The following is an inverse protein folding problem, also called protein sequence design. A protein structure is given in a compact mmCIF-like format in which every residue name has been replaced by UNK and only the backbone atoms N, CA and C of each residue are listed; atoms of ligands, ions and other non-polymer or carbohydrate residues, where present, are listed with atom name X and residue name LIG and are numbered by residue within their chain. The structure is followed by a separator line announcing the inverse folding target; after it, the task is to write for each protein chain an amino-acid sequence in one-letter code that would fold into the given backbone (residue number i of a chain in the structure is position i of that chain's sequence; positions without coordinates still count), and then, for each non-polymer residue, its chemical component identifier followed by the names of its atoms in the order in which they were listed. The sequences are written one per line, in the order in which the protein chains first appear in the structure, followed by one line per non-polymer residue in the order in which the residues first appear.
data_IF_796662509813
#
_entry.id   IF_796662509813
#
_cell.length_a   1.000
_cell.length_b   1.000
_cell.length_c   1.000
_cell.angle_alpha   90.00
_cell.angle_beta   90.00
_cell.angle_gamma   90.00
#
_symmetry.space_group_name_H-M   'P 1'
#
loop_
_entity.id
_entity.type
_entity.pdbx_description
1 polymer ?
#
# COMPACT_ATOMS: atom_id res chain seq x y z
N UNK A 1 -65.82 -37.37 -47.16
CA UNK A 1 -65.88 -35.76 -46.59
C UNK A 1 -66.66 -35.35 -45.82
N UNK A 2 -65.98 -35.32 -44.72
CA UNK A 2 -66.45 -35.48 -43.29
C UNK A 2 -65.24 -33.64 -42.57
N UNK A 3 -66.40 -33.09 -42.29
CA UNK A 3 -65.91 -31.79 -41.12
C UNK A 3 -66.71 -32.53 -39.87
N UNK A 4 -65.37 -32.46 -38.90
CA UNK A 4 -66.25 -32.56 -37.50
C UNK A 4 -65.11 -31.66 -36.82
N UNK A 5 -65.99 -30.83 -35.72
CA UNK A 5 -65.52 -30.08 -35.01
C UNK A 5 -65.21 -30.52 -33.61
N UNK A 6 -64.20 -29.71 -32.21
CA UNK A 6 -64.30 -29.60 -30.98
C UNK A 6 -63.44 -30.61 -30.33
N UNK A 7 -62.53 -30.07 -29.58
CA UNK A 7 -62.74 -29.95 -27.94
C UNK A 7 -61.29 -29.20 -27.31
N UNK A 8 -61.48 -28.04 -27.63
CA UNK A 8 -60.66 -27.00 -26.29
C UNK A 8 -60.53 -28.00 -24.96
N UNK A 9 -59.65 -27.99 -24.67
CA UNK A 9 -59.04 -28.77 -23.09
C UNK A 9 -57.47 -27.90 -22.88
N UNK A 10 -57.17 -27.66 -21.72
CA UNK A 10 -56.99 -26.49 -21.08
C UNK A 10 -55.71 -25.84 -20.79
N UNK A 11 -55.31 -24.87 -20.53
CA UNK A 11 -54.64 -24.55 -19.32
C UNK A 11 -53.68 -24.89 -18.40
N UNK A 12 -52.47 -25.57 -18.67
CA UNK A 12 -51.51 -25.74 -17.34
C UNK A 12 -50.47 -24.71 -17.41
N UNK A 13 -51.28 -23.51 -16.89
CA UNK A 13 -50.16 -22.31 -16.36
C UNK A 13 -49.27 -23.54 -15.17
N UNK A 14 -47.90 -23.99 -15.48
CA UNK A 14 -46.78 -24.20 -14.53
C UNK A 14 -46.49 -23.06 -13.63
N UNK A 15 -46.50 -22.90 -13.20
CA UNK A 15 -46.40 -22.25 -11.64
C UNK A 15 -44.58 -22.14 -11.95
N UNK A 16 -44.00 -21.13 -12.02
CA UNK A 16 -42.41 -20.84 -12.03
C UNK A 16 -42.36 -20.76 -10.76
N UNK A 17 -42.09 -21.75 -10.04
CA UNK A 17 -41.01 -21.77 -8.85
C UNK A 17 -39.88 -20.66 -9.25
N UNK A 18 -39.72 -19.03 -7.94
CA UNK A 18 -38.57 -18.16 -7.98
C UNK A 18 -37.30 -18.95 -7.49
N UNK A 19 -36.48 -19.37 -7.47
CA UNK A 19 -35.55 -19.63 -7.26
C UNK A 19 -33.90 -19.79 -7.53
N UNK A 20 -34.22 -20.08 -8.89
CA UNK A 20 -32.48 -20.65 -10.08
C UNK A 20 -32.74 -19.49 -11.02
N UNK A 21 -31.50 -18.36 -10.68
CA UNK A 21 -30.83 -18.17 -11.59
C UNK A 21 -29.66 -19.01 -12.95
N UNK A 22 -29.89 -19.14 -14.08
CA UNK A 22 -29.10 -19.40 -14.57
C UNK A 22 -27.66 -18.54 -14.10
N UNK A 23 -26.49 -19.76 -14.46
CA UNK A 23 -25.32 -18.98 -14.29
C UNK A 23 -24.70 -17.88 -15.45
N UNK A 24 -25.72 -18.08 -16.16
CA UNK A 24 -25.51 -16.92 -17.63
C UNK A 24 -25.89 -15.51 -17.08
N UNK A 25 -27.35 -15.80 -16.28
CA UNK A 25 -28.06 -14.68 -15.98
C UNK A 25 -27.07 -13.73 -15.66
N UNK A 26 -26.78 -14.38 -14.03
CA UNK A 26 -25.75 -14.25 -13.02
C UNK A 26 -24.73 -12.95 -13.61
N UNK A 27 -23.68 -13.83 -14.32
CA UNK A 27 -22.78 -13.07 -15.84
C UNK A 27 -22.94 -11.83 -16.44
N UNK A 28 -24.56 -12.02 -17.02
CA UNK A 28 -24.91 -10.69 -18.17
C UNK A 28 -25.24 -9.44 -16.49
N UNK A 29 -25.87 -9.96 -15.47
CA UNK A 29 -26.25 -8.66 -14.56
C UNK A 29 -25.38 -8.03 -13.95
N UNK A 30 -23.96 -9.08 -14.02
CA UNK A 30 -22.68 -8.25 -12.88
C UNK A 30 -21.78 -7.49 -13.93
N UNK A 31 -22.41 -7.75 -15.21
CA UNK A 31 -21.94 -6.85 -16.56
C UNK A 31 -22.53 -6.05 -16.85
N UNK A 32 -23.72 -5.59 -16.26
CA UNK A 32 -24.62 -4.54 -16.57
C UNK A 32 -24.29 -3.66 -15.82
N UNK A 33 -24.21 -3.97 -14.89
CA UNK A 33 -23.64 -3.40 -12.94
C UNK A 33 -22.55 -2.80 -13.36
N UNK A 34 -21.52 -3.39 -13.80
CA UNK A 34 -20.01 -2.99 -14.54
C UNK A 34 -20.08 -1.55 -15.76
N UNK A 35 -20.71 -1.93 -16.41
CA UNK A 35 -21.22 -0.82 -17.66
C UNK A 35 -21.48 0.40 -16.60
N UNK A 36 -22.73 -0.02 -16.11
CA UNK A 36 -23.19 1.52 -15.29
C UNK A 36 -22.14 1.99 -14.54
N UNK A 37 -21.14 1.55 -13.66
CA UNK A 37 -19.97 1.53 -13.11
C UNK A 37 -18.98 2.37 -13.69
N UNK A 38 -18.84 1.83 -14.95
CA UNK A 38 -17.66 2.46 -16.02
C UNK A 38 -17.76 3.36 -16.70
N UNK A 39 -18.88 3.23 -17.07
CA UNK A 39 -20.15 4.18 -18.23
C UNK A 39 -19.79 5.54 -17.82
N UNK A 40 -19.14 6.27 -18.69
CA UNK A 40 -18.94 8.34 -18.49
C UNK A 40 -19.91 8.58 -18.23
N UNK A 41 -21.45 8.27 -18.97
CA UNK A 41 -22.49 9.38 -18.75
C UNK A 41 -22.79 9.31 -17.48
N UNK A 42 -22.48 8.48 -16.33
CA UNK A 42 -23.06 8.62 -14.82
C UNK A 42 -22.40 9.32 -14.19
N UNK A 43 -21.82 10.42 -14.88
CA UNK A 43 -21.16 11.98 -14.09
C UNK A 43 -22.08 12.30 -12.61
N UNK A 44 -23.45 11.95 -12.45
CA UNK A 44 -24.21 12.09 -11.64
C UNK A 44 -23.78 10.73 -10.20
N UNK A 45 -23.16 11.63 -9.59
CA UNK A 45 -23.32 10.30 -8.16
C UNK A 45 -23.97 9.23 -7.68
N UNK A 46 -25.28 9.78 -8.35
CA UNK A 46 -26.76 8.67 -7.55
C UNK A 46 -26.87 7.66 -8.26
N UNK A 47 -26.59 7.78 -9.61
CA UNK A 47 -26.28 6.67 -10.85
C UNK A 47 -25.68 5.17 -10.15
N UNK A 48 -24.41 5.76 -10.06
CA UNK A 48 -23.32 4.89 -9.53
C UNK A 48 -23.47 4.62 -8.12
N UNK A 49 -23.82 5.52 -7.03
CA UNK A 49 -24.02 4.95 -5.74
C UNK A 49 -25.64 3.69 -6.04
N UNK A 50 -26.39 3.73 -6.96
CA UNK A 50 -28.00 3.22 -6.90
C UNK A 50 -26.69 1.58 -7.57
N UNK A 51 -25.52 1.46 -8.63
CA UNK A 51 -25.26 0.65 -8.84
C UNK A 51 -24.95 -0.45 -7.56
N UNK A 52 -24.04 0.75 -6.46
CA UNK A 52 -23.28 -0.12 -5.72
C UNK A 52 -24.60 -0.99 -4.79
N UNK A 53 -25.80 -0.46 -4.22
CA UNK A 53 -26.93 -0.60 -3.92
C UNK A 53 -27.44 -2.06 -4.04
N UNK A 54 -27.16 -1.55 -6.03
CA UNK A 54 -27.93 -3.10 -6.55
C UNK A 54 -27.31 -4.18 -6.43
N UNK A 55 -25.78 -3.63 -6.92
CA UNK A 55 -24.77 -4.63 -6.33
C UNK A 55 -24.60 -5.36 -4.98
N UNK A 56 -24.63 -5.03 -4.14
CA UNK A 56 -25.16 -5.48 -2.61
C UNK A 56 -26.30 -6.17 -2.63
N UNK A 57 -27.29 -5.71 -3.07
CA UNK A 57 -28.34 -6.71 -3.55
C UNK A 57 -28.58 -7.90 -4.12
N UNK A 58 -28.22 -7.85 -4.81
CA UNK A 58 -27.82 -9.41 -5.89
C UNK A 58 -26.51 -9.81 -5.53
N UNK A 59 -25.38 -9.54 -4.96
CA UNK A 59 -24.85 -10.62 -3.94
C UNK A 59 -25.74 -11.41 -2.56
N UNK A 60 -26.04 -10.39 -2.23
CA UNK A 60 -27.33 -10.68 -0.65
C UNK A 60 -28.04 -12.18 -1.50
N UNK A 61 -28.71 -11.96 -2.63
CA UNK A 61 -29.78 -12.55 -3.03
C UNK A 61 -29.58 -13.81 -3.91
N UNK A 62 -28.30 -13.69 -4.67
CA UNK A 62 -27.26 -15.06 -4.81
C UNK A 62 -27.66 -16.42 -4.20
N UNK A 63 -27.61 -17.53 -4.79
CA UNK A 63 -27.06 -18.47 -3.73
C UNK A 63 -25.61 -18.65 -3.52
N UNK A 64 -25.32 -19.87 -3.01
CA UNK A 64 -23.66 -19.92 -2.73
C UNK A 64 -23.27 -20.50 -4.00
N UNK A 65 -23.61 -21.50 -4.68
CA UNK A 65 -22.74 -22.62 -5.40
C UNK A 65 -23.16 -22.02 -7.21
N UNK A 66 -23.96 -21.01 -7.36
CA UNK A 66 -24.36 -20.48 -8.27
C UNK A 66 -22.67 -18.82 -9.09
N UNK A 67 -22.50 -18.75 -7.77
CA UNK A 67 -21.30 -17.47 -7.66
C UNK A 67 -20.26 -18.78 -8.60
N UNK A 68 -20.27 -20.02 -8.57
CA UNK A 68 -18.25 -20.87 -8.78
C UNK A 68 -19.03 -21.86 -9.84
N UNK A 69 -20.60 -21.84 -10.13
CA UNK A 69 -20.72 -22.57 -11.42
C UNK A 69 -20.70 -22.39 -12.78
N UNK A 70 -19.57 -22.29 -13.36
CA UNK A 70 -18.95 -21.67 -15.29
C UNK A 70 -19.58 -22.60 -16.03
N UNK A 71 -20.76 -22.31 -16.63
CA UNK A 71 -21.02 -23.09 -17.66
C UNK A 71 -19.77 -22.36 -18.96
N UNK A 72 -19.48 -23.47 -19.29
CA UNK A 72 -17.65 -23.64 -20.16
C UNK A 72 -18.64 -22.38 -21.77
N UNK A 73 -18.59 -21.49 -21.80
CA UNK A 73 -19.33 -21.24 -23.30
C UNK A 73 -19.05 -19.51 -23.32
N UNK A 74 -18.94 -18.93 -22.27
CA UNK A 74 -18.70 -17.41 -22.20
C UNK A 74 -16.97 -16.75 -22.13
N UNK A 75 -16.96 -16.41 -23.19
CA UNK A 75 -15.90 -15.54 -23.28
C UNK A 75 -14.80 -14.77 -22.42
N UNK A 76 -15.53 -14.80 -21.53
CA UNK A 76 -15.12 -14.12 -19.86
C UNK A 76 -15.57 -15.00 -18.79
N UNK A 77 -14.85 -15.79 -18.50
CA UNK A 77 -15.12 -16.22 -16.69
C UNK A 77 -15.84 -15.56 -15.70
N UNK A 78 -16.63 -16.03 -15.03
CA UNK A 78 -17.62 -15.25 -13.94
C UNK A 78 -16.05 -14.99 -12.88
N UNK A 79 -15.11 -15.78 -12.61
CA UNK A 79 -14.36 -15.04 -11.75
C UNK A 79 -13.70 -13.84 -12.39
N UNK A 80 -13.47 -13.46 -13.71
CA UNK A 80 -12.61 -12.47 -14.35
C UNK A 80 -13.76 -10.99 -14.19
N UNK A 81 -15.12 -11.46 -14.63
CA UNK A 81 -15.96 -10.47 -13.96
C UNK A 81 -15.95 -9.92 -13.03
N UNK A 82 -16.24 -10.69 -11.99
CA UNK A 82 -16.05 -10.11 -10.35
C UNK A 82 -14.42 -9.66 -10.08
N UNK A 83 -13.38 -9.85 -11.31
CA UNK A 83 -12.19 -9.19 -10.53
C UNK A 83 -12.14 -7.42 -11.35
N UNK A 84 -13.39 -7.66 -12.39
CA UNK A 84 -13.50 -6.22 -12.73
C UNK A 84 -14.31 -5.26 -12.40
N UNK A 85 -15.15 -5.98 -11.43
CA UNK A 85 -16.37 -5.43 -10.73
C UNK A 85 -15.61 -4.80 -9.73
N UNK A 86 -14.62 -5.54 -8.69
CA UNK A 86 -13.89 -5.06 -7.42
C UNK A 86 -12.89 -3.84 -7.92
N UNK A 87 -12.14 -4.21 -9.20
CA UNK A 87 -11.25 -2.54 -9.74
C UNK A 87 -12.52 -1.72 -10.01
N UNK A 88 -13.62 -1.86 -10.23
CA UNK A 88 -14.63 -0.55 -10.59
C UNK A 88 -14.78 0.19 -9.48
N UNK A 89 -15.02 -0.81 -8.43
CA UNK A 89 -15.87 -0.52 -6.95
C UNK A 89 -14.35 0.54 -6.30
N UNK A 90 -13.09 -0.18 -6.24
CA UNK A 90 -11.85 0.83 -6.06
C UNK A 90 -11.72 1.52 -6.50
N UNK A 91 -11.72 1.74 -7.97
CA UNK A 91 -12.08 3.02 -8.31
C UNK A 91 -13.21 4.13 -8.31
N UNK A 92 -14.30 3.55 -7.83
CA UNK A 92 -15.35 4.47 -7.48
C UNK A 92 -15.01 4.94 -6.25
N UNK A 93 -14.21 4.32 -5.18
CA UNK A 93 -14.06 4.87 -3.77
C UNK A 93 -12.91 5.71 -3.68
N UNK A 94 -12.18 5.81 -4.94
CA UNK A 94 -10.53 6.20 -4.86
C UNK A 94 -10.82 7.85 -4.18
N UNK A 95 -10.00 8.81 -4.35
CA UNK A 95 -10.12 9.89 -3.34
C UNK A 95 -10.17 11.01 -4.96
N UNK A 96 -10.63 11.99 -4.88
CA UNK A 96 -10.15 13.02 -5.82
C UNK A 96 -8.89 13.36 -6.15
N UNK A 97 -8.39 13.94 -7.31
CA UNK A 97 -7.28 14.70 -7.83
C UNK A 97 -7.22 15.59 -6.46
N UNK A 98 -5.65 15.67 -6.46
CA UNK A 98 -4.82 16.51 -5.29
C UNK A 98 -5.20 17.98 -5.64
N UNK A 99 -5.62 18.72 -7.04
CA UNK A 99 -5.61 19.73 -6.99
C UNK A 99 -7.43 20.58 -6.98
N UNK A 100 -8.43 19.50 -6.90
CA UNK A 100 -9.56 19.96 -6.92
C UNK A 100 -10.03 19.70 -5.29
N UNK A 101 -9.44 19.64 -4.16
CA UNK A 101 -10.12 19.23 -2.83
C UNK A 101 -10.00 19.99 -1.54
N UNK A 102 -10.07 21.11 -1.85
CA UNK A 102 -10.34 21.77 -0.49
C UNK A 102 -11.90 21.62 0.00
N UNK A 103 -11.61 20.45 1.02
CA UNK A 103 -13.04 20.72 2.32
C UNK A 103 -14.28 19.66 1.99
N UNK A 104 -15.16 19.79 0.92
CA UNK A 104 -16.22 19.46 0.82
C UNK A 104 -16.72 17.97 -0.15
N UNK A 105 -15.08 17.82 -0.98
CA UNK A 105 -15.27 16.47 -1.53
C UNK A 105 -15.12 15.07 -1.00
N UNK A 106 -14.26 15.35 0.52
CA UNK A 106 -13.96 14.05 0.88
C UNK A 106 -14.84 13.41 1.79
N UNK A 107 -15.94 13.88 2.46
CA UNK A 107 -17.32 13.50 3.30
C UNK A 107 -17.41 12.83 2.41
N UNK A 108 -18.19 12.85 1.16
CA UNK A 108 -18.61 11.95 0.15
C UNK A 108 -18.18 10.77 -0.07
N UNK A 109 -16.64 11.05 -0.02
CA UNK A 109 -15.64 9.86 -0.41
C UNK A 109 -15.82 9.08 -0.04
N UNK A 110 -15.75 9.42 1.76
CA UNK A 110 -15.71 8.73 2.76
C UNK A 110 -17.15 7.67 3.03
N UNK A 111 -18.18 8.22 2.54
CA UNK A 111 -19.18 7.50 2.71
C UNK A 111 -19.26 6.96 1.18
N UNK A 112 -18.91 7.14 0.31
CA UNK A 112 -18.92 5.79 -0.55
C UNK A 112 -18.20 4.70 -0.53
N UNK A 113 -17.00 5.19 0.29
CA UNK A 113 -15.93 4.21 0.84
C UNK A 113 -16.49 3.25 1.89
N UNK A 114 -17.34 3.64 2.62
CA UNK A 114 -18.20 2.67 3.65
C UNK A 114 -19.62 1.74 3.19
N UNK A 115 -20.08 2.61 2.03
CA UNK A 115 -20.80 1.35 1.04
C UNK A 115 -20.19 0.59 0.16
N UNK A 116 -19.07 1.08 -0.02
CA UNK A 116 -18.29 0.23 -1.21
C UNK A 116 -17.47 -1.49 -0.42
N UNK A 117 -17.41 -0.54 0.93
CA UNK A 117 -16.46 -1.44 1.96
C UNK A 117 -17.34 -3.00 2.71
N UNK A 118 -18.85 -2.21 2.65
CA UNK A 118 -20.12 -3.39 2.94
C UNK A 118 -20.38 -4.22 1.39
N UNK A 119 -20.20 -4.00 0.67
CA UNK A 119 -20.15 -4.61 -0.42
C UNK A 119 -19.18 -5.51 -0.79
N UNK A 120 -17.70 -5.47 -0.02
CA UNK A 120 -17.07 -6.37 -0.14
C UNK A 120 -17.10 -7.28 0.92
N UNK A 121 -17.38 -6.82 2.13
CA UNK A 121 -17.79 -7.64 3.46
C UNK A 121 -18.74 -8.96 3.00
N UNK A 122 -19.85 -8.36 2.34
CA UNK A 122 -20.80 -9.79 1.96
C UNK A 122 -20.12 -10.52 0.52
N UNK A 123 -19.21 -9.58 -0.15
CA UNK A 123 -18.85 -10.81 -1.16
C UNK A 123 -17.87 -11.95 -0.25
N UNK A 124 -16.87 -11.37 0.23
CA UNK A 124 -15.80 -12.19 1.08
C UNK A 124 -16.60 -12.94 2.36
N UNK A 125 -17.77 -12.74 3.06
CA UNK A 125 -18.35 -13.30 3.74
C UNK A 125 -19.17 -14.81 2.41
N UNK A 126 -19.36 -14.88 1.34
CA UNK A 126 -19.77 -15.97 0.56
C UNK A 126 -18.94 -16.82 0.05
N UNK A 127 -17.71 -16.18 -0.11
CA UNK A 127 -16.25 -16.70 -0.05
C UNK A 127 -15.73 -17.69 1.24
N UNK A 128 -15.86 -16.82 2.40
CA UNK A 128 -15.94 -17.56 3.43
C UNK A 128 -16.48 -18.76 3.95
N UNK A 129 -17.86 -18.36 3.58
CA UNK A 129 -19.26 -19.83 3.13
C UNK A 129 -18.76 -20.71 2.37
N UNK A 130 -18.78 -20.39 1.43
CA UNK A 130 -18.36 -21.09 0.39
C UNK A 130 -16.88 -22.00 0.09
N UNK A 131 -15.88 -21.83 1.49
CA UNK A 131 -14.47 -22.23 1.76
C UNK A 131 -15.00 -23.20 2.72
N UNK A 132 -15.97 -23.29 3.41
CA UNK A 132 -16.46 -24.32 4.51
C UNK A 132 -17.21 -24.85 3.81
N UNK A 133 -17.77 -24.90 3.13
CA UNK A 133 -18.39 -26.33 1.70
C UNK A 133 -17.18 -26.77 1.07
N UNK A 134 -17.27 -28.00 1.27
CA UNK A 134 -16.72 -29.01 -0.04
C UNK A 134 -16.53 -29.02 -1.08
N UNK A 135 -16.79 -27.66 -1.95
CA UNK A 135 -17.33 -27.85 -3.46
C UNK A 135 -15.60 -26.81 -4.13
N UNK A 136 -15.43 -27.79 -4.89
CA UNK A 136 -14.37 -27.57 -6.05
C UNK A 136 -13.54 -26.13 -5.90
N UNK A 137 -12.36 -26.23 -6.30
CA UNK A 137 -11.65 -25.07 -6.08
C UNK A 137 -11.45 -24.05 -6.77
N UNK A 138 -12.55 -23.82 -8.08
CA UNK A 138 -12.53 -22.82 -8.66
C UNK A 138 -13.01 -21.11 -7.71
N UNK A 139 -13.03 -21.26 -6.40
CA UNK A 139 -13.55 -19.89 -5.74
C UNK A 139 -11.86 -19.76 -5.56
N UNK A 140 -10.73 -20.30 -5.39
CA UNK A 140 -9.10 -20.26 -4.96
C UNK A 140 -8.61 -18.93 -6.58
N UNK A 141 -9.61 -19.31 -7.54
CA UNK A 141 -9.09 -18.48 -8.83
C UNK A 141 -9.89 -17.09 -8.86
N UNK A 142 -10.91 -17.23 -8.40
CA UNK A 142 -11.71 -15.87 -8.00
C UNK A 142 -11.38 -15.27 -6.91
N UNK A 143 -10.65 -15.44 -5.80
CA UNK A 143 -10.31 -15.11 -5.08
C UNK A 143 -9.31 -14.37 -5.36
N UNK A 144 -8.31 -14.78 -5.39
CA UNK A 144 -6.99 -14.15 -6.42
C UNK A 144 -6.94 -13.37 -6.89
N UNK A 145 -7.65 -13.02 -7.98
CA UNK A 145 -8.27 -11.57 -9.00
C UNK A 145 -8.88 -10.51 -8.37
N UNK A 146 -9.89 -11.22 -7.08
CA UNK A 146 -10.31 -10.11 -6.33
C UNK A 146 -9.12 -9.61 -5.48
N UNK A 147 -8.34 -10.24 -4.61
CA UNK A 147 -8.07 -10.42 -3.44
C UNK A 147 -7.17 -8.65 -3.68
N UNK A 148 -6.43 -8.76 -4.83
CA UNK A 148 -5.65 -7.39 -5.40
C UNK A 148 -6.70 -6.02 -5.09
N UNK A 149 -7.67 -5.78 -5.84
CA UNK A 149 -8.43 -4.28 -5.84
C UNK A 149 -8.79 -4.56 -4.00
N UNK A 150 -9.73 -5.34 -3.51
CA UNK A 150 -10.07 -5.39 -2.44
C UNK A 150 -8.90 -4.90 -1.24
N UNK A 151 -7.84 -5.02 -1.58
CA UNK A 151 -6.43 -5.26 -0.88
C UNK A 151 -5.79 -3.40 -0.83
N UNK A 152 -6.14 -3.03 -2.21
CA UNK A 152 -6.17 -1.57 -2.31
C UNK A 152 -7.28 -0.51 -1.75
N UNK A 153 -7.98 -0.92 -2.14
CA UNK A 153 -9.58 -0.51 -0.93
C UNK A 153 -9.15 -0.55 -0.03
N UNK A 154 -9.03 -1.77 0.96
CA UNK A 154 -8.94 -1.78 2.81
C UNK A 154 -7.90 -1.11 3.01
N UNK A 155 -6.63 -0.87 2.12
CA UNK A 155 -5.26 0.26 2.67
C UNK A 155 -5.45 1.65 2.80
N UNK A 156 -6.48 2.01 1.41
CA UNK A 156 -6.85 3.29 1.16
C UNK A 156 -7.51 3.67 2.27
N UNK A 157 -8.55 3.11 2.69
CA UNK A 157 -9.09 3.68 3.96
C UNK A 157 -9.45 3.18 5.77
N UNK A 158 -8.09 1.88 5.51
CA UNK A 158 -7.63 1.99 6.71
C UNK A 158 -6.60 3.06 7.35
N UNK A 159 -5.80 4.20 6.80
CA UNK A 159 -5.29 5.06 6.77
C UNK A 159 -5.77 6.30 7.27
N UNK A 160 -5.40 6.54 8.65
CA UNK A 160 -5.93 8.12 8.88
C UNK A 160 -5.76 9.27 8.02
N UNK A 161 -6.00 9.66 7.21
CA UNK A 161 -6.27 10.41 5.84
C UNK A 161 -7.27 11.04 5.76
N UNK A 162 -7.42 12.44 5.11
CA UNK A 162 -8.03 13.20 4.84
C UNK A 162 -9.11 13.27 3.97
N UNK A 163 -9.70 11.87 3.35
CA UNK A 163 -10.87 11.45 2.83
C UNK A 163 -11.14 10.37 3.18
N UNK A 164 -10.87 9.73 4.61
CA UNK A 164 -11.33 8.78 5.26
C UNK A 164 -12.33 9.39 6.30
N UNK A 165 -13.15 8.42 6.82
CA UNK A 165 -14.17 8.89 8.43
C UNK A 165 -13.94 7.51 8.70
N UNK A 166 -14.28 8.00 10.45
CA UNK A 166 -14.29 6.72 11.03
C UNK A 166 -15.13 5.59 10.84
N UNK A 167 -16.36 5.53 10.30
CA UNK A 167 -16.77 4.62 9.71
C UNK A 167 -16.27 4.12 8.49
N UNK A 168 -15.69 4.77 7.44
CA UNK A 168 -14.88 3.89 6.28
C UNK A 168 -13.51 3.40 6.70
N UNK A 169 -12.74 4.08 7.92
CA UNK A 169 -11.97 3.19 8.60
C UNK A 169 -12.19 1.43 9.35
N UNK A 170 -13.35 1.92 10.13
CA UNK A 170 -14.08 0.78 10.66
C UNK A 170 -13.86 -0.49 9.43
N UNK A 171 -14.76 -0.33 8.84
CA UNK A 171 -15.76 -0.89 7.78
C UNK A 171 -13.83 -1.40 6.74
N UNK A 172 -13.08 -0.67 6.55
CA UNK A 172 -11.97 -1.16 5.68
C UNK A 172 -11.28 -2.25 6.83
N UNK A 173 -11.12 -1.79 7.92
CA UNK A 173 -10.17 -2.54 8.89
C UNK A 173 -11.08 -4.04 8.75
N UNK A 174 -12.38 -4.07 8.98
CA UNK A 174 -12.82 -5.64 8.87
C UNK A 174 -12.87 -6.29 7.39
N UNK A 175 -12.65 -5.36 6.18
CA UNK A 175 -12.71 -5.77 5.09
C UNK A 175 -11.01 -6.22 5.34
N UNK A 176 -10.52 -5.65 5.30
CA UNK A 176 -9.19 -5.95 5.48
C UNK A 176 -8.60 -7.70 6.25
N UNK A 177 -9.18 -7.33 7.78
CA UNK A 177 -9.49 -8.88 8.66
C UNK A 177 -9.83 -10.46 7.88
N UNK A 178 -11.05 -9.81 7.25
CA UNK A 178 -11.96 -10.43 6.45
C UNK A 178 -11.10 -11.28 5.14
N UNK A 179 -10.16 -10.19 4.63
CA UNK A 179 -9.35 -10.97 3.26
C UNK A 179 -8.56 -11.80 3.98
N UNK A 180 -7.51 -11.64 5.23
CA UNK A 180 -6.85 -11.84 5.74
C UNK A 180 -7.43 -13.76 5.82
N UNK A 181 -8.89 -13.77 6.29
CA UNK A 181 -9.62 -14.82 7.01
C UNK A 181 -9.65 -15.67 6.05
N UNK A 182 -9.83 -15.26 4.91
CA UNK A 182 -10.34 -15.92 3.79
C UNK A 182 -9.29 -16.38 2.88
N UNK A 183 -8.04 -15.50 3.02
CA UNK A 183 -6.60 -16.09 2.45
C UNK A 183 -6.26 -17.08 3.10
N UNK A 184 -6.59 -17.45 4.43
CA UNK A 184 -5.67 -18.44 5.21
C UNK A 184 -3.87 -17.42 5.32
N UNK A 185 -3.70 -16.17 5.95
CA UNK A 185 -3.11 -15.71 6.15
C UNK A 185 -3.44 -14.71 7.10
N UNK A 186 -2.16 -15.32 8.27
CA UNK A 186 -2.28 -14.52 9.72
C UNK A 186 -1.78 -13.10 9.84
N UNK A 187 -1.50 -12.89 8.86
CA UNK A 187 -0.43 -11.16 8.81
C UNK A 187 -0.94 -10.92 7.62
N UNK A 188 -0.71 -9.61 7.25
CA UNK A 188 -0.86 -9.02 6.15
C UNK A 188 0.55 -8.78 5.75
N UNK A 189 1.78 -8.88 6.11
CA UNK A 189 3.18 -9.53 5.36
C UNK A 189 3.00 -10.88 4.72
N UNK A 190 2.05 -11.77 5.68
CA UNK A 190 1.84 -12.87 4.92
C UNK A 190 1.32 -13.45 3.91
N UNK A 191 0.26 -12.62 3.45
CA UNK A 191 -0.74 -12.19 2.30
C UNK A 191 0.36 -11.49 1.27
N UNK A 192 1.27 -10.97 1.50
CA UNK A 192 2.38 -10.09 0.08
C UNK A 192 3.37 -10.92 -0.01
N UNK A 193 4.00 -11.45 1.21
CA UNK A 193 4.79 -12.80 0.25
C UNK A 193 4.77 -13.65 0.44
N UNK A 194 3.66 -14.17 0.87
CA UNK A 194 3.44 -15.95 1.24
C UNK A 194 4.17 -16.21 2.51
N UNK A 195 2.84 -17.29 3.43
CA UNK A 195 3.88 -18.18 4.76
C UNK A 195 4.76 -19.11 4.57
N UNK A 196 4.61 -19.24 3.24
CA UNK A 196 5.32 -20.84 3.16
C UNK A 196 5.81 -20.46 1.45
N UNK A 197 7.59 -21.00 1.32
CA UNK A 197 8.12 -20.96 0.92
C UNK A 197 7.94 -21.39 -1.18
N UNK A 198 6.86 -21.82 -1.42
CA UNK A 198 5.88 -22.47 -2.46
C UNK A 198 5.03 -21.57 -2.85
N UNK A 199 4.53 -20.97 -1.65
CA UNK A 199 3.74 -20.01 -2.25
C UNK A 199 3.74 -18.91 -2.43
N UNK A 200 3.48 -18.67 -3.82
CA UNK A 200 3.81 -16.88 -4.14
C UNK A 200 3.27 -15.86 -3.70
N UNK A 201 3.64 -15.37 -2.88
CA UNK A 201 2.84 -13.91 -2.35
C UNK A 201 2.33 -12.91 -3.27
N UNK A 202 1.25 -12.50 -3.10
CA UNK A 202 0.27 -11.17 -3.86
C UNK A 202 1.09 -10.08 -3.83
N UNK A 203 2.56 -9.72 -3.31
CA UNK A 203 2.91 -8.78 -3.40
C UNK A 203 3.01 -7.74 -5.10
N UNK A 204 3.81 -8.73 -5.96
CA UNK A 204 3.68 -8.76 -7.17
C UNK A 204 2.72 -8.15 -8.36
N UNK A 205 1.40 -9.05 -8.00
CA UNK A 205 0.27 -8.85 -8.38
C UNK A 205 -0.26 -7.00 -8.26
N UNK A 206 0.04 -7.18 -6.91
CA UNK A 206 -0.56 -5.60 -5.80
C UNK A 206 0.45 -4.57 -7.08
N UNK A 207 1.76 -4.56 -6.52
CA UNK A 207 2.55 -3.76 -7.64
C UNK A 207 2.23 -3.81 -9.22
N UNK A 208 1.52 -4.72 -9.79
CA UNK A 208 1.18 -4.46 -11.11
C UNK A 208 -0.21 -3.63 -11.06
N UNK A 209 -0.92 -3.75 -10.42
CA UNK A 209 -2.39 -3.31 -10.06
C UNK A 209 -1.72 -1.41 -10.22
N UNK A 210 -0.99 -1.23 -9.08
CA UNK A 210 -0.25 0.18 -8.62
C UNK A 210 0.31 1.13 -9.39
N UNK A 211 1.32 -0.07 -10.74
CA UNK A 211 2.59 0.83 -11.56
C UNK A 211 1.64 1.51 -12.61
N UNK A 212 0.64 1.49 -13.35
CA UNK A 212 -0.10 2.65 -14.41
C UNK A 212 -0.56 3.90 -13.25
N UNK A 213 -0.41 3.76 -12.06
CA UNK A 213 -0.84 4.78 -11.10
C UNK A 213 0.57 5.42 -10.57
N UNK A 214 1.64 4.33 -10.92
CA UNK A 214 3.08 4.65 -10.54
C UNK A 214 3.98 5.36 -11.13
N UNK A 215 3.26 6.18 -12.31
CA UNK A 215 4.49 7.12 -13.44
C UNK A 215 4.18 8.37 -12.96
N UNK A 216 5.36 8.95 -13.56
CA UNK A 216 5.34 10.58 -13.70
C UNK A 216 4.23 11.22 -14.26
N UNK A 217 3.26 11.22 -14.87
CA UNK A 217 2.16 11.57 -15.21
C UNK A 217 1.51 11.56 -14.23
N UNK A 218 1.37 10.18 -14.01
CA UNK A 218 -0.32 9.13 -13.42
C UNK A 218 -0.13 9.57 -12.36
N UNK A 219 0.82 9.70 -11.20
CA UNK A 219 0.66 9.41 -9.58
C UNK A 219 0.00 10.37 -8.47
N UNK A 220 0.30 11.52 -9.60
CA UNK A 220 -0.65 13.02 -8.34
C UNK A 220 -1.88 12.67 -8.99
N UNK A 221 -2.58 11.72 -9.72
CA UNK A 221 -4.27 11.79 -10.15
C UNK A 221 -4.76 11.03 -8.98
N UNK A 222 -4.44 10.13 -8.16
CA UNK A 222 -4.57 9.35 -7.10
C UNK A 222 -3.67 9.70 -5.91
N UNK A 223 -4.47 10.80 -4.84
CA UNK A 223 -3.44 10.79 -3.81
C UNK A 223 -3.03 9.67 -2.74
N UNK A 224 -4.10 8.81 -2.84
CA UNK A 224 -3.90 7.61 -2.24
C UNK A 224 -2.90 6.60 -2.50
N UNK A 225 -2.62 6.45 -3.47
CA UNK A 225 -1.60 5.77 -4.43
C UNK A 225 -0.13 5.48 -3.88
N UNK A 226 0.52 6.54 -3.35
CA UNK A 226 1.31 6.68 -2.84
C UNK A 226 1.77 6.27 -1.38
N UNK A 227 0.49 6.58 -0.68
CA UNK A 227 0.23 5.92 0.42
C UNK A 227 0.06 4.17 0.60
N UNK A 228 -0.46 3.94 -0.41
CA UNK A 228 -0.83 2.50 -0.59
C UNK A 228 0.23 1.80 -0.71
N UNK A 229 1.10 2.01 -1.95
CA UNK A 229 2.51 1.74 -1.58
C UNK A 229 3.17 2.14 -0.96
N UNK A 230 3.74 2.79 -0.14
CA UNK A 230 4.42 2.91 1.43
C UNK A 230 4.34 2.21 2.12
N UNK A 231 2.70 1.74 2.37
CA UNK A 231 1.93 0.97 3.23
C UNK A 231 2.72 -0.50 3.22
N UNK A 232 2.31 -0.87 1.53
CA UNK A 232 2.48 -1.56 1.36
C UNK A 232 4.02 -2.39 1.21
N UNK A 233 4.97 -1.62 0.91
CA UNK A 233 5.92 -1.52 1.27
C UNK A 233 7.01 -1.85 2.53
N UNK A 234 6.29 -1.10 3.39
CA UNK A 234 7.04 -1.07 4.67
C UNK A 234 6.40 -3.46 5.45
N UNK A 235 5.67 -3.17 4.86
CA UNK A 235 5.32 -4.50 4.97
C UNK A 235 6.25 -5.71 4.82
N UNK A 236 6.77 -5.81 3.47
CA UNK A 236 7.79 -6.66 3.29
C UNK A 236 8.84 -6.24 3.79
N UNK A 237 9.90 -7.18 4.21
CA UNK A 237 10.69 -7.26 4.80
C UNK A 237 11.72 -8.42 4.31
N UNK A 238 13.03 -8.39 4.99
CA UNK A 238 13.84 -9.81 4.28
C UNK A 238 13.54 -11.11 4.96
N UNK A 239 13.87 -11.58 3.70
CA UNK A 239 14.61 -11.62 2.53
C UNK A 239 13.97 -11.51 0.92
N UNK A 240 12.18 -10.92 1.01
CA UNK A 240 11.37 -11.13 0.13
C UNK A 240 11.64 -9.84 -0.80
N UNK A 241 11.90 -8.59 -0.20
CA UNK A 241 12.71 -7.18 -0.74
C UNK A 241 12.82 -7.54 -2.09
N UNK A 242 14.29 -8.30 -1.45
CA UNK A 242 15.36 -8.17 -2.43
C UNK A 242 14.89 -8.31 -4.41
N UNK A 243 14.01 -9.12 -4.38
CA UNK A 243 13.81 -9.95 -5.43
C UNK A 243 12.54 -8.52 -6.73
N UNK A 244 12.41 -7.76 -5.53
CA UNK A 244 11.52 -6.09 -6.05
C UNK A 244 12.11 -5.20 -6.36
N UNK A 245 13.45 -5.06 -5.81
CA UNK A 245 13.72 -3.87 -6.00
C UNK A 245 14.00 -3.00 -7.10
N UNK A 246 14.13 -3.66 -8.24
CA UNK A 246 14.03 -2.66 -9.27
C UNK A 246 12.35 -2.54 -9.66
N UNK A 247 11.27 -3.02 -8.69
CA UNK A 247 9.89 -2.70 -9.34
C UNK A 247 9.84 -1.60 -8.33
N UNK A 248 10.30 -1.30 -6.61
CA UNK A 248 9.93 -0.53 -5.86
C UNK A 248 11.07 0.29 -5.82
N UNK A 249 12.21 0.35 -6.00
CA UNK A 249 13.11 1.62 -6.12
C UNK A 249 12.51 2.86 -6.86
N UNK A 250 12.44 2.52 -8.24
CA UNK A 250 12.05 3.72 -8.97
C UNK A 250 10.99 4.69 -8.54
N UNK A 251 9.68 3.96 -8.29
CA UNK A 251 8.51 4.33 -7.53
C UNK A 251 8.85 5.42 -6.19
N UNK A 252 9.90 4.93 -5.30
CA UNK A 252 10.25 5.90 -4.23
C UNK A 252 10.99 6.75 -4.35
N UNK A 253 11.76 6.81 -5.51
CA UNK A 253 12.94 7.96 -5.67
C UNK A 253 11.94 8.72 -6.53
N UNK A 254 10.90 8.49 -7.25
CA UNK A 254 9.92 9.24 -7.79
C UNK A 254 9.58 10.42 -6.43
N UNK A 255 8.96 9.47 -6.14
CA UNK A 255 7.95 9.94 -4.57
C UNK A 255 8.73 10.81 -3.93
N UNK A 256 10.06 10.57 -3.80
CA UNK A 256 11.28 11.45 -2.73
C UNK A 256 11.52 12.83 -3.65
N UNK A 257 11.58 12.80 -4.82
CA UNK A 257 11.87 13.91 -5.64
C UNK A 257 10.42 14.80 -6.01
N UNK A 258 9.78 14.88 -5.68
CA UNK A 258 8.03 15.85 -5.37
C UNK A 258 8.53 16.55 -4.84
N UNK A 259 7.82 17.98 -5.27
CA UNK A 259 8.56 19.12 -4.67
C UNK A 259 7.48 19.55 -3.09
N UNK A 260 6.53 18.67 -2.98
CA UNK A 260 5.67 18.45 -1.39
C UNK A 260 6.83 18.07 -0.74
N UNK A 261 6.79 18.71 0.08
CA UNK A 261 7.51 17.85 1.51
C UNK A 261 6.82 16.75 2.14
N UNK A 262 5.76 16.54 2.28
CA UNK A 262 4.71 15.74 2.97
C UNK A 262 5.27 14.28 1.67
N UNK A 263 5.54 14.57 0.82
CA UNK A 263 5.83 13.28 -0.36
C UNK A 263 7.08 12.78 -0.33
N UNK A 264 8.21 14.17 0.04
CA UNK A 264 9.43 13.45 0.18
C UNK A 264 9.44 13.05 1.69
N UNK A 265 8.86 13.19 2.31
CA UNK A 265 9.54 12.52 3.38
C UNK A 265 8.76 10.99 3.27
N UNK A 266 7.75 10.72 2.81
CA UNK A 266 7.19 9.29 2.93
C UNK A 266 8.06 8.56 1.60
N UNK A 267 8.29 9.47 0.97
CA UNK A 267 9.51 8.61 -0.33
C UNK A 267 11.15 8.48 0.70
N UNK A 268 11.34 9.47 1.50
CA UNK A 268 12.86 9.03 1.87
C UNK A 268 12.47 7.49 3.08
N UNK A 269 10.87 8.03 3.87
CA UNK A 269 10.57 6.54 4.60
C UNK A 269 10.88 5.48 3.95
N UNK A 270 10.25 4.89 2.96
CA UNK A 270 10.27 4.34 2.05
C UNK A 270 11.91 3.56 1.39
N UNK A 271 12.47 4.86 0.59
CA UNK A 271 14.11 4.25 0.95
C UNK A 271 14.77 4.22 1.95
N UNK A 272 14.54 4.79 2.74
CA UNK A 272 14.79 3.72 4.56
C UNK A 272 14.74 2.41 4.87
N UNK A 273 13.36 2.03 4.42
CA UNK A 273 13.10 0.81 4.60
C UNK A 273 13.83 0.14 3.43
N UNK A 274 13.76 0.38 2.31
CA UNK A 274 14.91 -0.63 1.32
C UNK A 274 16.08 -0.46 1.53
N UNK A 275 16.91 0.12 2.28
CA UNK A 275 18.28 0.20 2.94
C UNK A 275 18.47 -0.29 4.13
N UNK A 276 17.31 -0.30 4.79
CA UNK A 276 17.15 -1.58 6.23
C UNK A 276 17.04 -2.91 5.81
N UNK A 277 15.93 -3.31 4.59
CA UNK A 277 15.51 -4.23 4.38
C UNK A 277 16.37 -5.09 3.11
N UNK A 278 17.23 -4.57 2.24
CA UNK A 278 17.78 -5.48 1.30
C UNK A 278 19.50 -5.41 1.89
N UNK A 279 20.32 -6.39 1.21
CA UNK A 279 21.48 -7.29 1.27
C UNK A 279 22.57 -5.83 0.84
N UNK A 280 23.48 -5.46 1.48
CA UNK A 280 24.55 -4.41 1.29
C UNK A 280 25.00 -4.82 0.00
N UNK A 281 25.23 -6.18 -0.70
CA UNK A 281 25.69 -6.66 -2.09
C UNK A 281 24.34 -6.64 -3.07
N UNK A 282 23.56 -6.28 -2.91
CA UNK A 282 22.62 -5.86 -4.08
C UNK A 282 22.66 -4.46 -4.34
N UNK A 283 22.51 -3.56 -2.92
CA UNK A 283 22.69 -2.34 -2.88
C UNK A 283 23.63 -1.53 -3.75
N UNK A 284 25.18 -2.00 -3.11
CA UNK A 284 26.26 -2.08 -3.94
C UNK A 284 25.86 -1.97 -5.80
N UNK A 285 25.32 -3.50 -6.15
CA UNK A 285 25.20 -3.97 -7.21
C UNK A 285 24.45 -3.24 -8.19
N UNK A 286 24.86 -2.64 -9.77
CA UNK A 286 24.26 -1.33 -10.43
C UNK A 286 24.40 -0.27 -9.74
N UNK A 287 25.24 0.28 -9.06
CA UNK A 287 25.66 1.47 -7.89
C UNK A 287 24.37 1.77 -7.53
N UNK A 288 23.35 1.35 -6.85
CA UNK A 288 21.87 1.50 -6.61
C UNK A 288 22.18 2.59 -5.03
N UNK A 289 23.03 2.20 -4.42
CA UNK A 289 23.40 2.77 -3.36
C UNK A 289 24.05 3.91 -3.46
N UNK A 290 24.48 4.34 -4.67
CA UNK A 290 25.47 5.95 -4.94
C UNK A 290 24.10 6.64 -5.47
N UNK A 291 22.61 5.89 -6.02
CA UNK A 291 21.81 6.96 -6.69
C UNK A 291 21.19 6.77 -5.39
N UNK A 292 20.72 6.08 -4.31
CA UNK A 292 20.16 6.55 -3.35
C UNK A 292 20.87 7.52 -2.47
N UNK A 293 22.40 7.75 -2.10
CA UNK A 293 23.11 8.81 -1.17
C UNK A 293 22.85 10.13 -2.09
N UNK A 294 22.91 9.95 -3.65
CA UNK A 294 22.61 10.89 -4.26
C UNK A 294 21.41 11.89 -3.89
N UNK A 295 20.33 10.98 -4.16
CA UNK A 295 18.83 11.36 -4.47
C UNK A 295 18.62 12.26 -2.78
N UNK A 296 19.07 11.52 -1.58
CA UNK A 296 19.47 11.82 -0.39
C UNK A 296 20.02 12.85 0.47
N UNK A 297 21.06 12.98 -0.68
CA UNK A 297 22.08 14.49 -0.26
C UNK A 297 21.57 15.51 -1.03
N UNK A 298 21.10 15.64 -2.05
CA UNK A 298 20.17 16.74 -2.65
C UNK A 298 18.95 17.40 -1.73
N UNK A 299 18.09 16.28 -0.83
CA UNK A 299 17.42 17.12 0.33
C UNK A 299 17.88 18.24 0.81
N UNK A 300 19.33 17.07 0.90
CA UNK A 300 20.17 18.30 2.51
C UNK A 300 20.26 19.89 2.19
N UNK A 301 20.16 20.62 0.84
CA UNK A 301 19.74 21.18 0.33
C UNK A 301 18.26 22.30 0.43
N UNK A 302 17.69 21.63 0.98
CA UNK A 302 15.99 21.81 1.54
C UNK A 302 16.10 22.64 3.07
N UNK A 303 15.69 23.82 3.18
CA UNK A 303 15.76 24.30 4.43
C UNK A 303 14.44 23.76 5.56
N UNK A 304 13.85 22.59 5.48
CA UNK A 304 12.70 21.23 5.97
C UNK A 304 13.24 20.89 7.35
N UNK A 305 13.09 21.07 8.33
CA UNK A 305 13.73 20.12 9.69
C UNK A 305 12.85 18.80 9.71
N UNK A 306 12.00 18.67 9.66
CA UNK A 306 10.60 17.23 9.19
C UNK A 306 11.89 16.56 8.18
N UNK A 307 12.19 16.82 6.94
CA UNK A 307 12.68 16.47 5.79
C UNK A 307 13.81 15.94 6.24
N UNK A 308 14.44 17.17 6.82
CA UNK A 308 16.21 16.80 7.05
C UNK A 308 16.76 15.74 7.99
N UNK A 309 15.46 15.52 9.07
CA UNK A 309 15.57 14.60 9.99
C UNK A 309 15.05 13.37 9.58
N UNK A 310 14.16 12.97 8.51
CA UNK A 310 14.00 12.25 8.02
C UNK A 310 15.29 11.10 7.01
N UNK A 311 15.78 12.31 6.26
CA UNK A 311 17.13 12.36 5.11
C UNK A 311 18.03 12.36 6.50
N UNK A 312 18.64 12.74 7.51
CA UNK A 312 19.95 12.32 7.92
C UNK A 312 19.89 11.04 9.06
N UNK A 313 18.82 10.60 9.07
CA UNK A 313 18.34 9.14 9.97
C UNK A 313 18.85 7.56 8.49
N UNK A 314 18.09 8.01 7.23
CA UNK A 314 18.04 6.99 6.17
C UNK A 314 19.69 7.34 5.76
N UNK A 315 20.62 8.11 5.37
CA UNK A 315 21.74 8.49 5.12
C UNK A 315 23.00 7.55 6.82
N UNK A 316 22.70 8.07 7.90
CA UNK A 316 23.19 7.41 8.80
C UNK A 316 23.08 5.81 8.47
N UNK A 317 22.19 5.09 8.16
CA UNK A 317 21.66 3.85 7.58
C UNK A 317 22.34 3.45 6.33
N UNK A 318 22.58 4.13 5.14
CA UNK A 318 23.27 3.83 3.97
C UNK A 318 24.75 4.18 4.01
N UNK A 319 25.53 4.67 5.08
CA UNK A 319 26.63 5.02 5.31
C UNK A 319 27.89 3.52 5.52
N UNK A 320 27.30 2.54 6.36
CA UNK A 320 27.85 1.48 6.45
C UNK A 320 28.04 0.55 5.23
N UNK A 321 26.60 0.55 4.33
CA UNK A 321 26.45 0.10 2.85
C UNK A 321 27.84 0.97 1.98
N UNK A 322 28.14 2.09 2.09
CA UNK A 322 28.77 2.75 1.19
C UNK A 322 30.39 2.72 1.35
N UNK A 323 30.53 2.53 2.99
CA UNK A 323 32.24 2.59 3.85
C UNK A 323 32.30 1.72 4.06
N UNK A 324 31.28 0.07 3.70
CA UNK A 324 32.13 -0.94 3.93
C UNK A 324 33.13 -1.61 3.21
N UNK A 325 33.62 -0.93 2.45
CA UNK A 325 34.98 -1.37 1.59
C UNK A 325 35.89 -0.92 2.50
N UNK A 326 35.92 0.82 2.63
CA UNK A 326 36.92 2.14 3.02
C UNK A 326 37.39 1.26 4.73
N UNK A 327 38.06 -0.26 4.88
CA UNK A 327 38.28 -0.80 6.04
C UNK A 327 40.14 0.26 5.75
N UNK A 328 40.21 1.36 7.28
CA UNK A 328 41.26 1.86 7.51
C UNK A 328 42.52 1.23 8.10
N UNK A 329 43.15 0.52 7.19
CA UNK A 329 44.47 -0.19 7.88
C UNK A 329 45.59 1.03 7.78
N UNK A 330 45.81 1.23 9.34
CA UNK A 330 46.59 2.85 9.60
C UNK A 330 47.68 2.57 8.90
N UNK A 331 48.07 4.31 8.35
CA UNK A 331 49.28 4.73 8.01
C UNK A 331 49.13 5.57 7.24
N UNK A 332 48.05 6.76 6.63
CA UNK A 332 48.17 7.38 5.94
C UNK A 332 47.14 8.47 6.55
N UNK A 333 46.78 9.71 5.84
CA UNK A 333 45.30 10.36 5.71
C UNK A 333 44.33 9.30 5.44
N UNK A 334 43.46 9.76 6.07
CA UNK A 334 42.10 8.85 5.91
C UNK A 334 41.31 9.38 4.94
N UNK A 335 40.89 8.68 3.91
CA UNK A 335 40.39 9.20 2.53
C UNK A 335 39.00 9.81 2.95
N UNK A 336 38.37 11.09 2.76
CA UNK A 336 37.18 11.66 2.59
C UNK A 336 36.58 10.94 2.61
N UNK A 337 35.25 10.37 3.30
CA UNK A 337 33.71 9.59 3.36
C UNK A 337 33.12 10.59 3.04
N UNK A 338 32.35 9.66 2.62
CA UNK A 338 30.62 9.77 2.31
C UNK A 338 30.16 10.92 3.46
N UNK A 339 30.36 10.32 4.79
CA UNK A 339 29.74 10.63 5.87
C UNK A 339 30.27 12.16 6.68
N UNK A 340 31.93 12.35 6.13
CA UNK A 340 32.75 13.48 5.86
C UNK A 340 31.97 14.71 5.37
N UNK A 341 31.50 14.45 3.97
CA UNK A 341 30.70 15.66 2.93
C UNK A 341 29.47 15.79 3.79
N UNK A 342 28.56 14.59 4.34
CA UNK A 342 27.94 15.10 4.63
C UNK A 342 27.68 15.92 6.21
N UNK A 343 28.85 15.39 6.93
CA UNK A 343 28.95 16.06 7.98
C UNK A 343 29.59 17.96 7.48
N UNK A 344 30.16 18.17 7.10
CA UNK A 344 30.74 19.21 6.18
C UNK A 344 29.44 20.04 5.81
N UNK A 345 28.57 19.70 5.28
CA UNK A 345 27.53 20.23 4.37
C UNK A 345 26.75 20.86 6.34
N UNK A 346 26.27 19.87 6.92
CA UNK A 346 25.78 20.30 7.96
C UNK A 346 26.26 21.07 9.19
N UNK A 347 27.64 21.19 9.06
CA UNK A 347 28.13 22.10 9.87
C UNK A 347 28.26 24.04 9.08
N UNK A 348 28.21 23.91 7.69
CA UNK A 348 28.50 24.83 6.40
C UNK A 348 27.47 25.46 6.84
N UNK A 349 25.88 24.45 6.91
CA UNK A 349 24.34 24.98 6.68
C UNK A 349 24.03 25.43 8.57
N UNK A 350 24.74 24.77 9.14
CA UNK A 350 24.20 25.27 10.93
C UNK A 350 24.68 26.58 11.26
N UNK A 351 25.85 26.78 10.41
CA UNK A 351 26.64 28.31 10.64
C UNK A 351 25.50 29.83 10.71
N UNK A 352 24.77 29.75 9.47
CA UNK A 352 24.21 30.77 9.13
C UNK A 352 22.64 30.34 9.47
N UNK A 353 22.09 29.18 10.05
CA UNK A 353 20.84 28.65 10.17
C UNK A 353 20.40 29.40 11.44
N UNK A 354 19.72 30.66 11.37
CA UNK A 354 18.69 31.36 12.54
C UNK A 354 17.03 30.64 13.01
N UNK A 355 16.63 29.48 12.09
CA UNK A 355 15.54 29.20 12.57
C UNK A 355 16.19 27.75 13.62
N UNK A 356 15.57 27.97 15.08
CA UNK A 356 15.71 27.26 16.15
C UNK A 356 15.88 25.57 15.96
N UNK A 357 14.63 24.93 15.08
CA UNK A 357 13.80 23.46 14.43
C UNK A 357 15.47 23.16 13.93
N UNK A 358 15.66 23.67 12.75
CA UNK A 358 16.51 23.15 11.97
C UNK A 358 17.58 22.93 12.53
N UNK A 359 18.23 23.97 13.30
CA UNK A 359 19.73 24.34 14.07
C UNK A 359 19.44 22.77 15.13
N UNK A 360 18.41 23.03 15.91
CA UNK A 360 17.91 21.82 16.50
C UNK A 360 18.53 19.92 15.93
N UNK A 361 17.25 19.97 15.21
CA UNK A 361 17.97 18.66 14.18
C UNK A 361 19.20 18.50 13.62
N UNK A 362 20.02 19.77 13.22
CA UNK A 362 21.44 19.68 13.17
C UNK A 362 22.40 18.78 14.12
N UNK A 363 21.76 19.79 15.51
CA UNK A 363 22.55 19.69 16.40
C UNK A 363 22.73 18.26 17.21
N UNK A 364 21.39 17.67 17.01
CA UNK A 364 20.80 16.33 17.91
C UNK A 364 21.64 15.03 16.79
N UNK A 365 21.73 15.55 15.69
CA UNK A 365 22.73 14.58 14.93
C UNK A 365 23.90 14.07 14.93
N UNK A 366 24.65 15.53 15.20
CA UNK A 366 25.95 15.89 15.63
C UNK A 366 26.78 14.79 16.40
N UNK A 367 26.14 14.40 17.44
CA UNK A 367 27.34 13.20 18.18
C UNK A 367 27.38 11.61 17.62
N UNK A 368 26.16 11.37 16.71
CA UNK A 368 26.35 10.31 16.26
C UNK A 368 27.43 10.32 15.06
N UNK A 369 27.29 11.33 13.86
CA UNK A 369 28.51 10.97 13.51
C UNK A 369 30.27 11.44 13.57
N UNK A 370 29.72 11.95 14.87
CA UNK A 370 31.10 11.91 15.81
C UNK A 370 31.81 10.97 16.31
N UNK A 371 30.68 10.26 16.60
CA UNK A 371 30.85 8.61 17.32
C UNK A 371 31.61 7.77 16.37
N UNK A 372 31.09 7.73 14.70
CA UNK A 372 31.36 7.58 13.69
C UNK A 372 32.66 7.60 13.61
N UNK A 373 33.10 8.80 13.76
CA UNK A 373 35.09 8.93 13.18
C UNK A 373 35.72 8.31 14.33
N UNK A 374 35.27 7.86 15.94
CA UNK A 374 36.19 7.38 16.29
C UNK A 374 36.72 5.70 15.92
N UNK A 375 37.94 5.79 15.52
CA UNK A 375 37.87 4.15 15.12
C UNK A 375 37.76 3.36 16.60
N UNK A 376 36.65 2.06 16.00
CA UNK A 376 36.34 1.11 16.94
C UNK A 376 34.79 1.09 17.76
N UNK A 377 34.42 2.13 17.40
CA UNK A 377 32.90 1.72 17.99
C UNK A 377 31.76 0.96 17.12
N UNK A 378 31.81 0.57 15.85
CA UNK A 378 30.74 -0.51 15.08
C UNK A 378 31.14 -1.70 15.39
N UNK A 379 30.10 -2.32 16.17
CA UNK A 379 30.31 -4.14 16.30
C UNK A 379 28.89 -3.85 15.60
N UNK A 380 28.30 -4.92 14.91
CA UNK A 380 27.13 -4.45 13.56
C UNK A 380 25.67 -5.31 14.37
N UNK A 381 24.99 -4.53 14.51
CA UNK A 381 23.53 -4.98 14.55
C UNK A 381 22.88 -4.79 16.10
N UNK A 382 22.06 -4.18 15.91
CA UNK A 382 20.98 -4.04 16.71
C UNK A 382 20.46 -3.45 17.89
N UNK A 383 19.75 -2.73 19.01
CA UNK A 383 19.98 -1.82 20.18
C UNK A 383 19.18 -2.35 21.33
N UNK A 384 19.89 -2.42 22.32
CA UNK A 384 19.38 -1.95 23.68
C UNK A 384 19.24 -1.14 23.73
N UNK A 385 17.99 -0.57 24.39
CA UNK A 385 18.00 0.94 24.94
C UNK A 385 18.22 0.47 26.46
N UNK A 386 19.72 1.16 27.37
CA UNK A 386 19.33 1.23 28.51
C UNK A 386 19.89 2.66 28.56
N UNK A 387 18.97 3.66 29.42
CA UNK A 387 19.23 4.26 30.19
C UNK A 387 20.22 4.26 30.89
N UNK A 388 21.63 4.40 30.67
CA UNK A 388 22.23 4.42 31.99
C UNK A 388 22.06 5.93 32.71
N UNK A 389 21.41 6.00 33.55
CA UNK A 389 20.94 6.59 34.57
C UNK A 389 22.25 7.31 35.17
N UNK A 390 22.68 8.75 34.87
CA UNK A 390 24.07 9.49 35.93
C UNK A 390 22.92 9.99 36.55
N UNK A 391 22.91 9.25 37.89
CA UNK A 391 22.50 9.91 38.99
C UNK A 391 23.79 10.00 39.83
N UNK A 392 24.35 11.41 40.31
CA UNK A 392 25.02 12.29 41.43
C UNK A 392 26.56 11.57 41.38
N UNK A 393 27.76 12.23 41.39
CA UNK A 393 28.13 13.01 42.03
C UNK A 393 28.86 14.49 41.60
N UNK A 394 28.36 15.94 41.79
CA UNK A 394 29.26 16.86 42.39
C UNK A 394 29.88 16.48 43.24
N UNK A 395 31.17 16.93 43.52
CA UNK A 395 31.78 17.43 44.79
C UNK A 395 31.99 19.22 44.86
N UNK A 396 30.80 19.73 45.61
CA UNK A 396 30.94 21.09 45.75
C UNK A 396 31.80 21.45 46.97
N UNK A 397 32.86 22.05 46.73
CA UNK A 397 33.60 22.87 47.70
C UNK A 397 35.13 23.55 47.00
N UNK A 398 35.14 25.16 46.76
CA UNK A 398 34.67 25.91 47.49
C UNK A 398 35.16 27.76 47.23
N UNK A 399 34.76 28.35 47.17
CA UNK A 399 35.25 29.68 46.94
C UNK A 399 33.96 30.32 47.77
N UNK A 400 34.69 31.21 48.80
CA UNK A 400 34.11 31.86 49.76
C UNK A 400 35.48 32.75 50.97
N UNK A 401 35.90 33.63 50.44
CA UNK A 401 35.88 34.96 50.96
C UNK A 401 36.36 35.67 49.61
#
# INVERSE_FOLDING_TARGET
MEHDRSRESPSREGTSLPGEWPSSALGQSFSQILHRLTSQESRRGKGKSAAVQDLGALIEATERDQFFEGSGTSLHGMPEVLGQVAKALEKYAAPPKEQEGRGHGYSEVAEKAAAVGLVFLKLLGKFEAAKNSLVCPKWKTGLRDLAGPIYIFAVTHSLEQPWTSPRSHDVAGEVLALLLQVTECGSVAGFLHGENEDEKGRFILIMELLKPDLNKESWKNNPATKHVFSWTLQQVSRPWLNQHLERILPPSLLISDDYQTENKILGVHCLRHIVLNVPAADLLQYNRAQVLYHALFNHLYTPEYCLIQAVLSCLLDLFPVLEKGLHWKGGGARPTTHCDEVLQLILTHMEPEHRLLLRRTYARNLPVFVKRRVPGCWCGRTPQVHLCGATSSLPFSGWGS
#
